data_IF_488259677721
#
_entry.id   IF_488259677721
#
_cell.length_a   1.000
_cell.length_b   1.000
_cell.length_c   1.000
_cell.angle_alpha   90.00
_cell.angle_beta   90.00
_cell.angle_gamma   90.00
#
_symmetry.space_group_name_H-M   'P 1'
#
loop_
_entity.id
_entity.type
_entity.pdbx_description
1 polymer ?
#
# COMPACT_ATOMS: atom_id res chain seq x y z
N UNK A 1 -50.32 -53.88 6.77
CA UNK A 1 -49.63 -52.79 6.38
C UNK A 1 -48.33 -52.05 7.64
N UNK A 2 -49.15 -51.76 8.71
CA UNK A 2 -48.26 -51.46 9.12
C UNK A 2 -46.89 -51.69 10.09
N UNK A 3 -46.73 -53.52 9.89
CA UNK A 3 -46.17 -54.39 10.47
C UNK A 3 -44.67 -54.28 9.61
N UNK A 4 -45.12 -54.35 8.35
CA UNK A 4 -43.76 -53.93 7.53
C UNK A 4 -43.02 -52.97 7.27
N UNK A 5 -43.60 -51.82 7.44
CA UNK A 5 -42.94 -50.33 7.90
C UNK A 5 -42.02 -50.61 9.00
N UNK A 6 -42.23 -51.46 10.24
CA UNK A 6 -42.01 -51.39 11.50
C UNK A 6 -40.95 -52.21 11.07
N UNK A 7 -40.76 -53.35 10.33
CA UNK A 7 -39.99 -54.44 10.30
C UNK A 7 -38.61 -53.98 9.53
N UNK A 8 -38.70 -53.09 8.54
CA UNK A 8 -38.06 -52.50 7.08
C UNK A 8 -37.55 -51.59 8.67
N UNK A 9 -38.22 -50.54 9.18
CA UNK A 9 -37.41 -49.68 10.06
C UNK A 9 -36.02 -49.99 11.15
N UNK A 10 -36.90 -51.03 11.47
CA UNK A 10 -35.78 -51.91 12.69
C UNK A 10 -34.09 -52.69 11.53
N UNK A 11 -34.61 -52.96 10.44
CA UNK A 11 -33.67 -53.75 9.68
C UNK A 11 -32.64 -52.85 9.50
N UNK A 12 -33.10 -51.28 8.79
CA UNK A 12 -32.25 -50.50 8.56
C UNK A 12 -31.31 -49.97 9.70
N UNK A 13 -32.00 -49.48 10.43
CA UNK A 13 -31.31 -48.95 11.84
C UNK A 13 -30.10 -49.47 12.52
N UNK A 14 -30.12 -51.08 12.20
CA UNK A 14 -29.12 -51.63 12.92
C UNK A 14 -27.70 -51.40 12.15
N UNK A 15 -27.83 -50.88 10.82
CA UNK A 15 -26.68 -49.88 10.33
C UNK A 15 -26.43 -48.59 10.55
N UNK A 16 -26.74 -48.14 11.20
CA UNK A 16 -26.78 -47.15 11.74
C UNK A 16 -25.97 -47.14 12.82
N UNK A 17 -24.88 -46.22 12.88
CA UNK A 17 -23.84 -46.08 14.02
C UNK A 17 -24.01 -45.80 15.44
N UNK A 18 -25.06 -45.77 15.81
CA UNK A 18 -26.01 -45.34 16.88
C UNK A 18 -26.22 -46.71 17.51
N UNK A 19 -25.45 -47.26 18.07
CA UNK A 19 -24.96 -48.40 18.93
C UNK A 19 -25.94 -48.64 20.10
N UNK A 20 -26.48 -47.74 20.27
CA UNK A 20 -27.66 -47.41 21.54
C UNK A 20 -29.25 -47.91 21.45
N UNK A 21 -29.43 -48.17 19.95
CA UNK A 21 -30.60 -48.10 19.43
C UNK A 21 -31.34 -49.44 19.40
N UNK A 22 -29.99 -50.02 19.34
CA UNK A 22 -30.70 -51.64 19.81
C UNK A 22 -31.29 -51.84 21.33
N UNK A 23 -31.19 -50.94 22.20
CA UNK A 23 -31.35 -51.40 23.68
C UNK A 23 -32.82 -50.77 23.88
N UNK A 24 -32.90 -50.06 22.63
CA UNK A 24 -34.60 -48.78 23.13
C UNK A 24 -35.54 -49.92 22.03
N UNK A 25 -34.93 -50.76 21.63
CA UNK A 25 -36.07 -52.05 20.80
C UNK A 25 -36.46 -53.43 21.31
N UNK A 26 -35.02 -53.50 22.30
CA UNK A 26 -35.27 -55.06 22.58
C UNK A 26 -35.35 -55.20 24.23
N UNK A 27 -35.31 -54.12 24.92
CA UNK A 27 -35.89 -54.38 26.48
C UNK A 27 -37.35 -53.79 26.40
N UNK A 28 -38.25 -54.37 27.13
CA UNK A 28 -39.51 -54.24 27.23
C UNK A 28 -40.00 -53.59 29.09
N UNK A 29 -38.91 -53.35 29.70
CA UNK A 29 -39.60 -52.55 31.09
C UNK A 29 -39.12 -51.11 31.05
N UNK A 30 -38.00 -50.81 30.16
CA UNK A 30 -37.08 -49.65 30.48
C UNK A 30 -36.96 -48.71 29.25
N UNK A 31 -38.13 -49.05 28.38
CA UNK A 31 -37.78 -48.06 27.44
C UNK A 31 -38.06 -46.76 27.34
N UNK A 32 -38.94 -46.15 27.95
CA UNK A 32 -38.81 -44.79 28.49
C UNK A 32 -37.91 -43.71 28.98
N UNK A 33 -36.96 -44.83 29.72
CA UNK A 33 -35.37 -44.30 30.24
C UNK A 33 -35.04 -43.55 29.33
N UNK A 34 -34.64 -44.90 28.60
CA UNK A 34 -33.93 -45.11 27.09
C UNK A 34 -34.65 -43.85 25.88
N UNK A 35 -35.90 -43.92 25.94
CA UNK A 35 -36.53 -42.62 25.08
C UNK A 35 -36.21 -40.76 25.75
N UNK A 36 -36.09 -40.95 26.77
CA UNK A 36 -35.68 -39.46 27.75
C UNK A 36 -34.26 -39.22 27.42
N UNK A 37 -33.46 -40.03 27.96
CA UNK A 37 -31.50 -40.48 27.68
C UNK A 37 -31.80 -39.84 26.06
N UNK A 38 -32.79 -39.72 25.19
CA UNK A 38 -31.95 -39.95 23.73
C UNK A 38 -32.82 -38.68 23.58
N UNK A 39 -33.88 -38.23 23.87
CA UNK A 39 -34.85 -36.74 23.78
C UNK A 39 -33.51 -35.56 24.00
N UNK A 40 -32.66 -36.24 25.59
CA UNK A 40 -31.75 -35.21 26.21
C UNK A 40 -30.62 -35.13 25.39
N UNK A 41 -30.03 -36.25 24.54
CA UNK A 41 -29.02 -36.32 23.67
C UNK A 41 -28.88 -35.36 22.58
N UNK A 42 -30.41 -35.53 22.09
CA UNK A 42 -30.52 -34.51 20.61
C UNK A 42 -31.06 -33.07 20.77
N UNK A 43 -31.50 -32.57 22.21
CA UNK A 43 -31.45 -31.41 22.68
C UNK A 43 -30.29 -30.77 22.83
N UNK A 44 -29.52 -31.22 23.58
CA UNK A 44 -28.02 -31.32 23.33
C UNK A 44 -26.86 -30.73 22.32
N UNK A 45 -27.54 -31.87 21.55
CA UNK A 45 -26.52 -31.77 20.16
C UNK A 45 -27.13 -30.77 19.04
N UNK A 46 -28.43 -30.48 19.39
CA UNK A 46 -29.06 -29.51 18.82
C UNK A 46 -28.40 -27.84 19.24
N UNK A 47 -28.70 -27.93 20.49
CA UNK A 47 -27.69 -26.31 21.34
C UNK A 47 -26.73 -26.34 20.97
N UNK A 48 -25.30 -27.59 21.04
CA UNK A 48 -23.83 -27.12 20.43
C UNK A 48 -23.81 -26.70 19.86
N UNK A 49 -24.71 -27.54 18.29
CA UNK A 49 -24.44 -27.02 17.08
C UNK A 49 -25.18 -25.56 16.87
N UNK A 50 -25.98 -25.18 17.87
CA UNK A 50 -26.40 -23.54 17.51
C UNK A 50 -25.14 -22.70 17.88
N UNK A 51 -24.87 -23.32 19.38
CA UNK A 51 -24.01 -22.46 19.74
C UNK A 51 -22.49 -22.51 18.86
N UNK A 52 -21.91 -23.55 18.34
CA UNK A 52 -20.91 -23.24 17.66
C UNK A 52 -20.40 -22.44 16.26
N UNK A 53 -22.02 -22.35 15.53
CA UNK A 53 -22.28 -21.90 14.53
C UNK A 53 -22.41 -20.30 14.69
N UNK A 54 -23.29 -20.19 15.94
CA UNK A 54 -23.49 -18.42 16.74
C UNK A 54 -22.04 -17.67 16.57
N UNK A 55 -20.93 -18.48 17.39
CA UNK A 55 -20.17 -18.32 17.59
C UNK A 55 -19.02 -18.32 16.40
N UNK A 56 -18.62 -18.81 15.75
CA UNK A 56 -18.01 -18.90 14.47
C UNK A 56 -18.61 -17.54 13.25
N UNK A 57 -19.80 -17.26 13.30
CA UNK A 57 -20.27 -16.49 12.08
C UNK A 57 -20.19 -15.15 12.87
N UNK A 58 -20.04 -14.85 14.54
CA UNK A 58 -19.67 -13.76 14.74
C UNK A 58 -18.18 -13.74 14.90
N UNK A 59 -17.34 -14.44 14.74
CA UNK A 59 -15.77 -14.25 15.04
C UNK A 59 -15.27 -15.29 13.87
N UNK A 60 -15.63 -15.71 12.81
CA UNK A 60 -15.09 -16.67 11.84
C UNK A 60 -13.30 -16.80 11.60
N UNK A 61 -12.77 -15.60 12.12
CA UNK A 61 -11.23 -15.49 12.18
C UNK A 61 -10.40 -15.39 13.59
N UNK A 62 -9.33 -16.08 13.57
CA UNK A 62 -8.72 -15.90 14.97
C UNK A 62 -7.02 -15.64 14.38
N UNK A 63 -6.69 -14.16 14.85
CA UNK A 63 -5.36 -14.17 14.57
C UNK A 63 -4.29 -14.68 15.54
N UNK A 64 -3.86 -15.04 15.24
CA UNK A 64 -2.08 -15.48 16.02
C UNK A 64 -0.77 -14.75 15.56
N UNK A 65 0.08 -14.05 16.63
CA UNK A 65 1.18 -13.65 15.87
C UNK A 65 2.67 -14.68 15.71
N UNK A 66 2.59 -15.13 14.44
CA UNK A 66 3.96 -15.47 14.54
C UNK A 66 5.29 -15.11 15.26
N UNK A 67 5.79 -15.60 15.70
CA UNK A 67 7.01 -15.12 16.41
C UNK A 67 8.31 -14.43 15.68
N UNK A 68 8.58 -13.08 16.12
CA UNK A 68 9.95 -12.40 15.66
C UNK A 68 10.64 -12.71 15.53
N UNK A 69 11.02 -14.15 15.42
CA UNK A 69 12.31 -14.40 15.89
C UNK A 69 13.16 -14.49 14.11
N UNK A 70 13.11 -13.65 13.35
CA UNK A 70 13.75 -13.25 12.02
C UNK A 70 14.77 -12.31 12.43
N UNK A 71 16.03 -12.64 11.69
CA UNK A 71 17.33 -12.42 11.45
C UNK A 71 16.88 -10.86 10.69
N UNK A 72 17.05 -9.53 11.46
CA UNK A 72 16.79 -7.97 10.75
C UNK A 72 17.60 -8.51 9.30
N UNK A 73 18.95 -8.91 9.24
CA UNK A 73 19.24 -9.00 7.84
C UNK A 73 18.69 -9.85 6.49
N UNK A 74 17.85 -10.60 7.08
CA UNK A 74 17.31 -11.50 6.12
C UNK A 74 15.72 -10.83 5.14
N UNK A 75 15.67 -9.62 6.17
CA UNK A 75 14.21 -8.88 5.49
C UNK A 75 14.65 -8.06 4.94
N UNK A 76 13.65 -8.23 3.41
CA UNK A 76 14.15 -7.59 2.50
C UNK A 76 13.54 -6.07 2.45
N UNK A 77 14.77 -5.06 2.60
CA UNK A 77 14.27 -3.93 2.89
C UNK A 77 13.56 -2.91 2.37
N UNK A 78 12.27 -2.12 3.16
CA UNK A 78 11.25 -1.14 2.58
C UNK A 78 12.09 -0.06 1.32
N UNK A 79 10.69 0.29 0.36
CA UNK A 79 11.57 1.53 0.00
C UNK A 79 11.46 2.82 0.53
N UNK A 80 12.18 3.44 0.69
CA UNK A 80 12.49 4.56 1.26
C UNK A 80 12.66 6.46 0.40
N UNK A 81 11.55 6.79 0.82
CA UNK A 81 11.58 7.85 0.00
C UNK A 81 12.11 9.70 0.72
N UNK A 82 13.27 9.83 0.91
CA UNK A 82 13.83 11.78 1.82
C UNK A 82 13.86 12.40 0.74
N UNK A 83 12.29 13.58 1.41
CA UNK A 83 12.62 14.59 0.28
C UNK A 83 13.01 15.58 1.03
N UNK A 84 13.84 16.78 0.48
CA UNK A 84 14.07 17.88 0.92
C UNK A 84 12.68 18.80 1.64
N UNK A 85 12.62 19.66 2.65
CA UNK A 85 11.84 20.16 3.04
C UNK A 85 11.35 21.66 1.85
N UNK A 86 12.93 21.76 1.52
CA UNK A 86 12.56 22.75 0.07
C UNK A 86 12.64 22.39 -1.00
N UNK A 87 11.35 22.43 -1.44
CA UNK A 87 11.10 21.81 -3.06
C UNK A 87 11.76 22.55 -4.22
N UNK A 88 12.21 23.52 -3.91
CA UNK A 88 12.80 24.42 -5.32
C UNK A 88 13.99 25.25 -4.21
N UNK A 89 15.24 24.79 -4.97
CA UNK A 89 16.43 25.33 -4.04
C UNK A 89 16.55 26.73 -5.27
N UNK A 90 16.92 28.19 -4.09
CA UNK A 90 17.56 29.37 -4.18
C UNK A 90 17.92 29.37 -5.37
N UNK A 91 19.57 28.83 -5.00
CA UNK A 91 20.74 28.75 -5.73
C UNK A 91 20.23 28.57 -7.19
N UNK A 92 19.61 27.38 -7.32
CA UNK A 92 19.10 26.42 -8.83
C UNK A 92 18.10 27.61 -9.63
N UNK A 93 17.04 27.97 -8.65
CA UNK A 93 16.08 29.03 -9.40
C UNK A 93 16.79 30.30 -10.15
N UNK A 94 17.73 30.78 -9.48
CA UNK A 94 18.40 32.25 -9.43
C UNK A 94 19.39 31.52 -10.67
N UNK A 95 20.30 30.56 -10.61
CA UNK A 95 20.46 30.13 -11.82
C UNK A 95 20.24 29.80 -13.33
N UNK A 96 18.88 29.34 -13.22
CA UNK A 96 17.79 28.91 -13.70
C UNK A 96 17.40 30.24 -14.67
N UNK A 97 16.98 31.36 -13.58
CA UNK A 97 16.41 32.95 -14.45
C UNK A 97 17.50 33.50 -15.04
N UNK A 98 18.40 33.44 -14.77
CA UNK A 98 19.73 33.70 -15.47
C UNK A 98 20.17 33.11 -16.75
N UNK A 99 19.91 31.84 -17.17
CA UNK A 99 19.83 31.13 -18.62
C UNK A 99 19.09 31.63 -19.06
N UNK A 100 17.67 31.63 -18.25
CA UNK A 100 16.62 31.91 -19.29
C UNK A 100 16.75 33.79 -19.72
N UNK A 101 16.90 34.79 -18.61
CA UNK A 101 17.19 35.59 -19.24
C UNK A 101 17.92 36.09 -20.17
N UNK A 102 19.31 35.47 -19.93
CA UNK A 102 20.45 35.50 -21.40
C UNK A 102 19.47 35.13 -22.84
N UNK A 103 19.00 33.75 -22.84
CA UNK A 103 18.78 33.12 -23.70
C UNK A 103 17.19 34.28 -24.56
N UNK A 104 16.43 34.73 -24.02
CA UNK A 104 15.11 35.67 -24.00
C UNK A 104 15.11 36.84 -24.14
N UNK A 105 16.28 37.64 -22.98
CA UNK A 105 16.08 38.88 -23.26
C UNK A 105 14.94 39.71 -22.09
N UNK A 106 14.51 39.10 -21.33
CA UNK A 106 13.70 38.84 -20.15
C UNK A 106 14.54 39.61 -18.67
N UNK A 107 13.90 40.22 -18.18
CA UNK A 107 14.29 40.75 -16.64
C UNK A 107 14.50 39.66 -15.66
N UNK A 108 15.29 39.45 -14.78
CA UNK A 108 15.74 38.04 -14.14
C UNK A 108 14.50 37.88 -12.95
N UNK A 109 14.00 39.18 -12.51
CA UNK A 109 13.06 39.22 -11.54
C UNK A 109 12.08 38.94 -12.25
N UNK A 110 11.51 38.94 -13.50
CA UNK A 110 10.10 38.39 -13.51
C UNK A 110 9.99 36.83 -13.90
N UNK A 111 10.77 36.36 -14.58
CA UNK A 111 11.64 35.03 -14.61
C UNK A 111 11.31 34.51 -12.48
N UNK A 112 11.76 34.94 -12.02
CA UNK A 112 11.93 34.42 -10.50
C UNK A 112 10.61 34.43 -10.23
N UNK A 113 9.72 35.84 -10.30
CA UNK A 113 8.41 35.73 -10.31
C UNK A 113 7.20 34.56 -10.53
N UNK A 114 7.67 34.19 -11.57
CA UNK A 114 7.23 33.34 -12.67
C UNK A 114 7.43 31.54 -11.58
N UNK A 115 9.08 31.56 -11.45
CA UNK A 115 9.63 30.50 -10.79
C UNK A 115 9.12 30.00 -9.32
N UNK A 116 8.39 31.07 -8.25
CA UNK A 116 8.04 30.94 -7.35
C UNK A 116 6.52 30.74 -7.62
N UNK A 117 5.66 30.90 -8.35
CA UNK A 117 4.31 30.58 -9.07
C UNK A 117 4.24 28.99 -9.86
N UNK A 118 5.69 28.56 -9.81
CA UNK A 118 5.84 27.04 -10.35
C UNK A 118 6.00 26.62 -8.90
N UNK A 119 6.46 26.75 -7.75
CA UNK A 119 6.36 26.31 -6.23
C UNK A 119 5.21 25.93 -5.86
N UNK A 120 3.76 27.21 -6.19
CA UNK A 120 2.54 26.87 -5.76
C UNK A 120 1.84 25.83 -6.64
N UNK A 121 2.63 25.10 -7.57
CA UNK A 121 2.09 24.07 -7.91
C UNK A 121 2.24 22.19 -6.67
N UNK A 122 3.24 22.90 -6.21
CA UNK A 122 3.44 21.72 -5.37
C UNK A 122 2.64 21.60 -4.03
N UNK A 123 1.97 23.05 -3.81
CA UNK A 123 0.96 22.79 -3.01
C UNK A 123 -0.29 23.24 -2.69
N UNK A 124 -0.88 23.33 -4.40
CA UNK A 124 -2.28 23.08 -4.69
C UNK A 124 -2.81 24.43 -4.50
N UNK A 125 -1.90 25.46 -3.88
CA UNK A 125 -2.66 26.62 -3.76
C UNK A 125 -2.04 28.01 -4.97
N UNK A 126 -2.89 27.94 -5.90
CA UNK A 126 -2.91 28.92 -6.98
C UNK A 126 -3.99 30.29 -6.37
N UNK A 127 -2.49 31.34 -6.52
CA UNK A 127 -2.82 33.14 -6.39
C UNK A 127 -4.47 33.09 -7.01
N UNK A 128 -5.49 33.97 -6.49
CA UNK A 128 -6.69 33.89 -6.79
C UNK A 128 -6.84 35.17 -7.53
N UNK A 129 -5.44 35.97 -8.14
CA UNK A 129 -5.48 36.88 -8.64
C UNK A 129 -5.41 36.70 -10.69
N UNK A 130 -6.64 36.60 -11.29
CA UNK A 130 -6.47 36.35 -12.80
C UNK A 130 -5.69 36.83 -13.41
N UNK A 131 -4.92 38.38 -13.16
CA UNK A 131 -3.83 38.70 -13.99
C UNK A 131 -2.64 38.07 -13.64
N UNK A 132 -2.41 38.07 -12.67
CA UNK A 132 -0.88 36.84 -11.57
C UNK A 132 -1.04 35.53 -12.71
N UNK A 133 -2.22 34.60 -12.95
CA UNK A 133 -2.54 33.93 -13.40
C UNK A 133 -2.21 33.77 -14.78
N UNK A 134 -2.92 34.87 -15.61
CA UNK A 134 -2.84 35.28 -17.03
C UNK A 134 -1.25 35.06 -17.19
N UNK A 135 -0.69 36.02 -16.90
CA UNK A 135 0.83 36.36 -16.97
C UNK A 135 2.13 35.09 -16.80
N UNK A 136 1.30 33.98 -15.64
CA UNK A 136 1.66 33.17 -15.90
C UNK A 136 1.69 31.88 -16.46
N UNK A 137 0.46 32.40 -17.50
CA UNK A 137 0.13 31.29 -18.45
C UNK A 137 1.00 31.45 -20.01
N UNK A 138 1.01 32.85 -19.79
CA UNK A 138 2.01 33.31 -21.04
C UNK A 138 3.09 32.87 -20.79
N UNK A 139 4.08 32.92 -19.77
CA UNK A 139 5.21 32.69 -19.54
C UNK A 139 5.10 30.93 -19.69
N UNK A 140 4.22 30.06 -19.31
CA UNK A 140 4.26 28.83 -19.93
C UNK A 140 4.21 28.60 -21.01
N UNK A 141 3.56 29.14 -21.95
CA UNK A 141 3.42 28.97 -23.31
C UNK A 141 4.32 29.43 -24.39
N UNK A 142 5.15 30.71 -23.60
CA UNK A 142 6.05 31.30 -24.68
C UNK A 142 7.50 31.00 -24.46
N UNK A 143 8.20 30.36 -23.53
CA UNK A 143 9.24 30.25 -22.66
C UNK A 143 9.09 28.60 -22.49
N UNK A 144 9.66 28.14 -23.89
CA UNK A 144 9.49 26.48 -23.43
C UNK A 144 10.86 25.88 -22.97
N UNK A 145 11.04 25.01 -22.16
CA UNK A 145 12.35 24.61 -21.12
C UNK A 145 13.15 23.78 -22.57
N UNK A 146 13.53 23.94 -23.93
CA UNK A 146 14.28 23.80 -24.47
C UNK A 146 14.47 24.45 -25.95
N UNK A 147 15.91 25.04 -26.24
CA UNK A 147 15.37 26.21 -27.16
C UNK A 147 15.12 25.73 -28.77
N UNK A 148 14.84 24.50 -28.69
CA UNK A 148 14.78 23.85 -30.04
C UNK A 148 13.24 23.58 -30.09
N UNK A 149 12.15 24.74 -29.40
CA UNK A 149 10.46 24.61 -29.67
C UNK A 149 9.68 23.50 -29.40
N UNK A 150 9.65 23.10 -28.10
CA UNK A 150 9.00 22.07 -27.57
C UNK A 150 8.10 22.77 -27.26
N UNK A 151 6.88 21.83 -26.17
CA UNK A 151 6.06 23.04 -25.00
C UNK A 151 6.84 22.66 -23.81
N UNK A 152 6.64 23.50 -22.92
CA UNK A 152 7.08 23.56 -21.61
C UNK A 152 6.81 22.34 -20.81
N UNK A 153 7.97 21.56 -20.20
CA UNK A 153 7.61 20.79 -19.37
C UNK A 153 8.02 21.20 -17.95
N UNK A 154 6.81 21.19 -17.60
CA UNK A 154 6.95 21.40 -15.66
C UNK A 154 7.71 20.42 -14.51
N UNK A 155 7.94 19.34 -15.43
CA UNK A 155 8.35 18.28 -14.78
C UNK A 155 9.25 18.14 -14.62
N UNK A 156 10.11 18.65 -16.19
CA UNK A 156 11.93 18.45 -16.13
C UNK A 156 12.39 19.78 -15.51
N UNK A 157 11.82 21.11 -15.45
CA UNK A 157 11.87 22.44 -15.07
C UNK A 157 12.11 22.05 -13.34
N UNK A 158 11.11 21.59 -12.81
CA UNK A 158 10.51 21.55 -11.42
C UNK A 158 11.77 20.70 -11.20
N UNK A 159 12.05 19.32 -11.80
CA UNK A 159 13.67 18.55 -11.26
C UNK A 159 15.00 19.81 -11.44
N UNK A 160 14.84 20.49 -12.54
CA UNK A 160 16.23 21.23 -12.63
C UNK A 160 16.30 22.22 -11.12
N UNK A 161 15.15 22.51 -10.73
CA UNK A 161 14.75 23.18 -9.38
C UNK A 161 15.14 22.63 -8.42
N UNK A 162 14.64 21.17 -8.13
CA UNK A 162 14.86 21.00 -6.58
C UNK A 162 16.65 20.51 -6.95
N UNK A 163 16.79 20.26 -5.16
CA UNK A 163 18.52 19.77 -4.88
C UNK A 163 18.46 18.63 -5.06
N UNK A 164 19.67 17.99 -5.93
CA UNK A 164 19.54 16.23 -6.75
C UNK A 164 20.33 15.77 -4.73
N UNK A 165 20.15 14.28 -5.10
CA UNK A 165 20.44 13.78 -4.12
C UNK A 165 21.66 13.04 -3.73
N UNK A 166 22.75 13.62 -4.62
CA UNK A 166 24.50 13.66 -4.41
C UNK A 166 24.71 14.76 -3.27
N UNK A 167 23.90 16.01 -3.50
CA UNK A 167 23.89 17.21 -2.67
C UNK A 167 23.12 17.14 -1.51
N UNK A 168 22.05 15.92 -0.93
CA UNK A 168 21.36 16.09 0.43
C UNK A 168 21.37 15.02 0.69
N UNK A 169 22.13 14.21 0.24
CA UNK A 169 22.93 12.78 1.13
C UNK A 169 24.69 12.55 1.13
N UNK A 170 24.86 12.65 1.99
CA UNK A 170 26.08 12.61 1.92
C UNK A 170 26.78 11.03 2.71
N UNK A 171 26.52 10.68 3.34
CA UNK A 171 26.97 9.58 4.30
C UNK A 171 25.61 8.42 3.93
N UNK A 172 26.20 7.22 2.94
CA UNK A 172 25.12 5.96 3.08
C UNK A 172 25.74 5.07 3.42
N UNK A 173 25.17 4.29 4.44
CA UNK A 173 25.81 3.18 5.41
C UNK A 173 24.48 1.96 5.06
N UNK A 174 24.67 0.46 4.55
CA UNK A 174 23.82 -0.33 3.83
C UNK A 174 24.61 -1.78 4.73
N UNK A 175 23.98 -2.22 5.86
CA UNK A 175 24.45 -3.72 5.86
C UNK A 175 25.98 -3.72 6.61
N UNK A 176 26.03 -2.12 7.17
CA UNK A 176 27.45 -1.62 7.81
C UNK A 176 28.38 -1.71 7.06
N UNK A 177 28.35 -1.63 4.99
CA UNK A 177 29.40 -1.20 4.70
C UNK A 177 28.62 0.19 3.87
N UNK A 178 29.84 1.11 3.50
CA UNK A 178 29.86 2.30 2.53
C UNK A 178 29.43 2.15 1.45
N UNK A 179 28.26 2.83 0.84
CA UNK A 179 27.71 3.62 0.05
C UNK A 179 28.05 4.64 -0.78
N UNK A 180 28.15 4.75 -2.08
CA UNK A 180 27.50 6.06 -2.68
C UNK A 180 26.66 6.26 -3.00
N UNK A 181 26.05 7.30 -2.26
CA UNK A 181 24.96 7.30 -1.92
C UNK A 181 23.99 7.95 -3.64
N UNK A 182 24.47 8.57 -4.43
CA UNK A 182 24.09 8.31 -5.39
C UNK A 182 23.73 6.82 -6.51
N UNK A 183 24.25 5.86 -6.24
CA UNK A 183 24.37 4.64 -6.34
C UNK A 183 23.21 3.57 -5.57
N UNK A 184 22.50 4.27 -4.52
CA UNK A 184 21.17 4.19 -3.75
C UNK A 184 19.90 4.19 -4.00
N UNK A 185 20.36 5.74 -4.34
CA UNK A 185 19.59 6.86 -4.19
C UNK A 185 19.03 7.57 -5.97
N UNK A 186 17.99 7.52 -6.37
CA UNK A 186 17.53 8.03 -7.24
C UNK A 186 16.33 9.29 -7.25
N UNK A 187 16.75 10.49 -7.99
CA UNK A 187 15.95 11.37 -7.80
C UNK A 187 14.24 11.24 -8.52
N UNK A 188 13.23 11.06 -8.17
CA UNK A 188 11.94 10.56 -8.93
C UNK A 188 11.33 11.51 -8.35
N UNK A 189 9.77 11.39 -8.96
CA UNK A 189 8.99 12.28 -8.77
C UNK A 189 7.84 11.53 -7.82
N UNK A 190 7.86 12.42 -6.70
CA UNK A 190 6.93 11.79 -5.42
C UNK A 190 5.26 12.34 -5.48
N UNK A 191 4.54 11.90 -3.99
CA UNK A 191 3.57 13.27 -3.69
C UNK A 191 3.83 14.22 -3.09
N UNK A 192 5.00 14.16 -2.79
CA UNK A 192 5.95 15.63 -1.90
C UNK A 192 6.61 16.10 -2.73
N UNK A 193 6.85 15.95 -4.38
CA UNK A 193 7.73 16.45 -5.14
C UNK A 193 8.83 15.62 -5.53
N UNK A 194 10.14 16.00 -5.93
CA UNK A 194 11.74 15.37 -6.40
C UNK A 194 11.80 15.38 -5.14
N UNK A 195 12.02 13.10 -4.75
CA UNK A 195 12.48 13.01 -3.70
C UNK A 195 13.68 12.28 -4.22
N UNK A 196 14.58 11.41 -2.63
CA UNK A 196 15.65 10.64 -2.98
C UNK A 196 15.00 9.40 -2.82
N UNK A 197 14.93 8.15 -4.18
CA UNK A 197 14.36 7.02 -3.27
C UNK A 197 15.04 6.28 -3.30
N UNK A 198 14.91 5.15 -2.73
CA UNK A 198 15.61 3.78 -2.30
C UNK A 198 14.89 2.42 -2.39
N UNK A 199 14.84 1.79 -3.25
CA UNK A 199 14.18 0.19 -3.15
C UNK A 199 12.91 0.50 -3.61
N UNK A 200 12.46 1.59 -4.55
CA UNK A 200 11.29 1.61 -5.31
C UNK A 200 11.55 0.79 -6.52
N UNK A 201 9.98 0.53 -6.67
CA UNK A 201 9.23 -0.64 -7.80
C UNK A 201 9.91 0.38 -8.73
N UNK A 202 9.61 1.33 -9.18
CA UNK A 202 10.07 2.46 -10.33
C UNK A 202 11.51 2.47 -10.66
N UNK A 203 12.61 2.33 -9.98
CA UNK A 203 13.61 1.78 -10.12
C UNK A 203 14.04 0.89 -10.53
N UNK A 204 13.17 -0.12 -10.78
CA UNK A 204 13.32 -1.44 -11.28
C UNK A 204 13.57 -1.40 -12.43
N UNK A 205 12.83 -0.42 -12.97
CA UNK A 205 12.80 -0.37 -15.23
C UNK A 205 13.75 0.59 -15.69
N UNK A 206 14.68 0.95 -15.06
CA UNK A 206 15.39 1.70 -15.41
C UNK A 206 16.91 1.68 -15.00
N UNK A 207 17.23 0.87 -14.34
CA UNK A 207 18.62 -0.12 -14.14
C UNK A 207 18.53 -0.93 -13.48
N UNK A 208 19.91 -1.76 -13.99
CA UNK A 208 20.49 -2.65 -13.39
C UNK A 208 20.87 -2.47 -12.07
N UNK A 209 19.72 -1.81 -10.86
CA UNK A 209 20.43 -1.57 -9.64
C UNK A 209 20.78 -2.71 -8.80
N UNK A 210 21.79 -3.24 -8.45
CA UNK A 210 22.27 -4.52 -7.42
C UNK A 210 20.56 -4.64 -6.70
N UNK A 211 20.14 -5.92 -6.31
CA UNK A 211 19.08 -6.46 -5.86
C UNK A 211 20.15 -6.79 -4.44
N UNK A 212 19.75 -5.54 -3.58
CA UNK A 212 20.49 -5.52 -2.24
C UNK A 212 19.29 -6.23 -1.57
N UNK A 213 19.77 -7.66 -1.45
CA UNK A 213 18.93 -9.00 -1.08
C UNK A 213 19.37 -8.49 0.48
#
# INVERSE_FOLDING_TARGET
MQEILTRNAGAQMKHVGLLSYQWLHNGKRNRYIWYLIYTSIWAFTIYMIYFICTTFMENPTYTTLESFHYPVRELAMPGISVCNLNKISKKRAEAYAEKLAISTGINKSDIMNNVTLLGHLYDFSLPADLGTLEHFQVFLETYPDNIQGGSFDTQKVLKELTTPCHETLTDCVLHGAFWNCSDLFVTELTMEGFCCVFNYIAQRKTAEFPRIL
#
